data_IF_254904377819
#
_entry.id   IF_254904377819
#
_cell.length_a   1.000
_cell.length_b   1.000
_cell.length_c   1.000
_cell.angle_alpha   90.00
_cell.angle_beta   90.00
_cell.angle_gamma   90.00
#
_symmetry.space_group_name_H-M   'P 1'
#
loop_
_entity.id
_entity.type
_entity.pdbx_description
1 polymer ?
#
# COMPACT_ATOMS: atom_id res chain seq x y z
N UNK A 1 -6.95 22.02 18.90
CA UNK A 1 -7.19 21.64 17.11
C UNK A 1 -6.54 20.52 16.61
N UNK A 2 -7.27 19.79 15.24
CA UNK A 2 -7.72 18.15 15.53
C UNK A 2 -5.85 17.98 14.60
N UNK A 3 -5.71 17.11 15.19
CA UNK A 3 -4.28 16.34 14.69
C UNK A 3 -4.40 16.28 13.27
N UNK A 4 -3.81 16.98 12.36
CA UNK A 4 -3.61 16.66 11.13
C UNK A 4 -2.95 15.20 11.08
N UNK A 5 -3.22 14.46 10.12
CA UNK A 5 -2.79 13.23 9.60
C UNK A 5 -1.37 12.95 9.36
N UNK A 6 -0.67 14.42 9.29
CA UNK A 6 0.78 14.68 8.51
C UNK A 6 1.65 14.52 9.66
N UNK A 7 1.73 15.79 10.56
CA UNK A 7 2.94 15.79 11.48
C UNK A 7 2.42 15.00 12.56
N UNK A 8 1.45 14.90 13.03
CA UNK A 8 1.63 13.98 14.68
C UNK A 8 1.63 12.55 14.53
N UNK A 9 1.85 11.81 13.52
CA UNK A 9 1.95 10.59 13.30
C UNK A 9 3.83 10.08 12.96
N UNK A 10 4.93 11.29 12.24
CA UNK A 10 5.84 10.90 12.67
C UNK A 10 6.54 9.90 13.32
N UNK A 11 6.09 9.48 14.26
CA UNK A 11 7.05 8.43 14.74
C UNK A 11 5.99 7.42 15.23
N UNK A 12 5.24 7.15 14.17
CA UNK A 12 4.74 5.65 13.97
C UNK A 12 5.42 4.90 13.46
N UNK A 13 5.42 3.55 13.98
CA UNK A 13 6.20 2.33 13.43
C UNK A 13 6.13 2.37 11.90
N UNK A 14 6.70 2.44 11.07
CA UNK A 14 6.12 2.07 9.45
C UNK A 14 5.34 0.99 9.18
N UNK A 15 4.37 0.97 8.30
CA UNK A 15 3.43 0.07 8.13
C UNK A 15 4.44 -1.27 7.04
N UNK A 16 4.92 -2.80 7.71
CA UNK A 16 4.48 -3.38 6.46
C UNK A 16 3.96 -4.10 6.20
N UNK A 17 3.81 -3.95 5.07
CA UNK A 17 2.94 -3.99 4.01
C UNK A 17 2.55 -5.68 3.64
N UNK A 18 1.40 -5.98 3.61
CA UNK A 18 1.08 -7.46 3.81
C UNK A 18 0.91 -8.41 2.84
N UNK A 19 1.65 -7.72 1.55
CA UNK A 19 1.61 -8.51 0.23
C UNK A 19 3.03 -9.13 0.05
N UNK A 20 3.87 -9.61 0.58
CA UNK A 20 4.77 -10.39 1.00
C UNK A 20 5.39 -10.05 2.30
N UNK A 21 5.40 -11.55 2.95
CA UNK A 21 6.25 -11.89 4.34
C UNK A 21 7.27 -12.74 3.83
N UNK A 22 8.30 -12.28 4.39
CA UNK A 22 9.49 -13.05 4.75
C UNK A 22 9.86 -14.04 5.99
N UNK A 23 10.05 -15.16 6.47
CA UNK A 23 10.28 -15.18 8.12
C UNK A 23 10.86 -16.28 8.05
N UNK A 24 12.23 -15.86 8.08
CA UNK A 24 13.33 -16.91 7.79
C UNK A 24 13.46 -17.57 9.05
N UNK A 25 13.45 -19.16 8.78
CA UNK A 25 13.34 -20.17 10.20
C UNK A 25 11.84 -20.62 10.64
N UNK A 26 11.12 -20.05 9.65
CA UNK A 26 9.79 -20.62 10.23
C UNK A 26 9.36 -21.42 8.95
N UNK A 27 8.32 -22.34 9.55
CA UNK A 27 7.09 -22.92 8.33
C UNK A 27 6.24 -21.87 8.14
N UNK A 28 6.11 -21.26 6.98
CA UNK A 28 4.63 -20.69 6.52
C UNK A 28 3.81 -21.47 5.73
N UNK A 29 2.81 -21.39 5.85
CA UNK A 29 1.64 -21.94 4.84
C UNK A 29 0.82 -20.38 4.92
N UNK A 30 0.30 -20.30 3.41
CA UNK A 30 -0.60 -19.26 3.07
C UNK A 30 -1.81 -20.11 3.03
N UNK A 31 -3.11 -19.97 3.22
CA UNK A 31 -4.30 -20.26 2.87
C UNK A 31 -5.42 -19.51 2.79
N UNK A 32 -5.94 -19.26 1.54
CA UNK A 32 -6.89 -19.39 0.77
C UNK A 32 -8.22 -19.91 1.18
N UNK A 33 -9.24 -18.70 1.55
CA UNK A 33 -10.65 -18.90 1.97
C UNK A 33 -11.43 -18.71 1.22
N UNK A 34 -12.57 -19.03 -0.23
CA UNK A 34 -13.17 -18.17 -1.21
C UNK A 34 -14.19 -18.16 -0.97
N UNK A 35 -15.40 -16.97 -1.25
CA UNK A 35 -16.38 -16.74 -1.25
C UNK A 35 -17.41 -16.57 0.27
N UNK A 36 -16.44 -16.47 1.08
CA UNK A 36 -16.72 -15.88 2.71
C UNK A 36 -17.52 -14.84 2.74
N UNK A 37 -19.12 -14.58 3.28
CA UNK A 37 -19.91 -13.71 3.44
C UNK A 37 -19.06 -13.15 4.53
N UNK A 38 -18.86 -11.61 3.88
CA UNK A 38 -18.03 -10.71 5.01
C UNK A 38 -19.05 -10.01 6.18
N UNK A 39 -18.52 -10.51 6.93
CA UNK A 39 -19.22 -10.54 8.58
C UNK A 39 -18.21 -10.59 9.45
N UNK A 40 -18.65 -9.89 10.66
CA UNK A 40 -17.27 -10.30 11.70
C UNK A 40 -17.52 -11.18 12.08
N UNK A 41 -18.94 -11.97 12.69
CA UNK A 41 -19.09 -13.14 12.70
C UNK A 41 -18.29 -14.30 12.49
N UNK A 42 -18.47 -14.40 10.79
CA UNK A 42 -17.52 -15.29 9.93
C UNK A 42 -16.07 -15.26 10.05
N UNK A 43 -15.87 -13.91 10.04
CA UNK A 43 -14.27 -13.72 9.82
C UNK A 43 -13.87 -14.31 11.32
N UNK A 44 -14.13 -13.62 12.40
CA UNK A 44 -14.26 -14.02 13.94
C UNK A 44 -14.03 -15.68 14.49
N UNK A 45 -14.90 -16.35 13.06
CA UNK A 45 -15.00 -17.57 13.29
C UNK A 45 -14.05 -18.45 12.78
N UNK A 46 -13.98 -18.21 11.20
CA UNK A 46 -12.71 -18.58 11.00
C UNK A 46 -11.57 -18.60 11.35
N UNK A 47 -11.32 -17.35 12.22
CA UNK A 47 -9.73 -17.50 13.50
C UNK A 47 -9.93 -18.10 13.86
N UNK A 48 -11.11 -18.68 14.53
CA UNK A 48 -11.12 -19.65 15.62
C UNK A 48 -11.05 -20.96 14.90
N UNK A 49 -11.55 -21.49 14.09
CA UNK A 49 -10.93 -22.86 13.44
C UNK A 49 -9.85 -22.81 12.89
N UNK A 50 -9.43 -22.01 12.73
CA UNK A 50 -7.88 -22.05 11.89
C UNK A 50 -7.03 -22.18 13.40
N UNK A 51 -7.32 -21.78 14.89
CA UNK A 51 -6.37 -21.55 15.93
C UNK A 51 -6.25 -22.64 16.36
N UNK A 52 -7.65 -23.70 16.66
CA UNK A 52 -7.72 -24.57 17.06
C UNK A 52 -7.01 -25.78 16.78
N UNK A 53 -6.75 -25.83 15.64
CA UNK A 53 -6.19 -26.68 14.49
C UNK A 53 -4.28 -26.31 14.49
N UNK A 54 -3.57 -25.83 15.80
CA UNK A 54 -2.19 -25.43 15.98
C UNK A 54 -2.08 -24.10 14.88
N UNK A 55 -2.45 -23.56 14.16
CA UNK A 55 -2.07 -22.75 13.35
C UNK A 55 -2.37 -21.40 14.56
N UNK A 56 -0.71 -20.85 13.82
CA UNK A 56 -0.90 -19.33 14.66
C UNK A 56 -0.91 -18.60 13.86
N UNK A 57 -2.03 -17.37 13.32
CA UNK A 57 -1.85 -16.78 12.53
C UNK A 57 -1.24 -15.49 12.25
N UNK A 58 -0.53 -15.36 11.38
CA UNK A 58 0.29 -14.55 11.53
C UNK A 58 -0.34 -13.06 10.81
N UNK A 59 -1.15 -12.97 9.78
CA UNK A 59 -1.59 -12.02 8.48
C UNK A 59 -2.90 -12.44 8.25
N UNK A 60 -3.56 -11.89 8.43
CA UNK A 60 -5.09 -11.88 7.37
C UNK A 60 -5.10 -10.81 6.94
N UNK A 61 -5.56 -10.84 5.29
CA UNK A 61 -6.11 -10.12 4.09
C UNK A 61 -7.36 -10.21 3.74
N UNK A 62 -8.49 -9.33 3.55
CA UNK A 62 -9.46 -9.77 2.93
C UNK A 62 -8.84 -8.95 1.79
N UNK A 63 -9.62 -9.51 0.13
CA UNK A 63 -9.69 -9.21 -1.16
C UNK A 63 -10.70 -7.88 -1.32
N UNK A 64 -11.33 -7.67 -0.29
CA UNK A 64 -12.34 -6.46 -0.15
C UNK A 64 -12.36 -5.77 0.95
N UNK A 65 -13.03 -4.48 1.36
CA UNK A 65 -13.09 -4.05 2.47
C UNK A 65 -14.67 -3.86 2.81
N UNK A 66 -15.66 -4.48 1.28
CA UNK A 66 -17.12 -3.41 0.80
C UNK A 66 -18.31 -4.64 0.63
N UNK A 67 -17.13 -5.70 -0.25
CA UNK A 67 -18.09 -6.67 -0.63
C UNK A 67 -18.76 -7.60 0.00
N UNK A 68 -19.78 -7.75 -0.18
CA UNK A 68 -20.77 -9.22 0.72
C UNK A 68 -19.87 -10.27 0.78
N UNK A 69 -19.24 -10.47 0.07
CA UNK A 69 -19.08 -12.03 -0.10
C UNK A 69 -17.33 -11.79 -0.48
N UNK A 70 -16.07 -12.30 0.28
CA UNK A 70 -14.88 -11.92 0.07
C UNK A 70 -13.72 -13.48 0.00
N UNK A 71 -12.73 -13.09 -0.70
CA UNK A 71 -12.28 -14.23 -0.26
C UNK A 71 -10.87 -13.62 0.61
N UNK A 72 -10.40 -14.62 1.70
CA UNK A 72 -10.09 -14.41 2.67
C UNK A 72 -8.00 -15.07 2.88
N UNK A 73 -7.40 -14.10 2.96
CA UNK A 73 -5.88 -14.94 2.50
C UNK A 73 -5.60 -14.77 4.15
N UNK A 74 -4.76 -15.91 4.97
CA UNK A 74 -4.25 -16.17 5.88
C UNK A 74 -2.36 -16.40 5.39
N UNK A 75 -2.14 -15.78 6.73
CA UNK A 75 -0.33 -16.63 6.79
C UNK A 75 -0.41 -17.09 8.54
N UNK A 76 0.07 -18.34 8.11
CA UNK A 76 0.01 -19.02 9.06
C UNK A 76 1.52 -19.58 9.04
N UNK A 77 1.66 -19.33 10.48
CA UNK A 77 3.28 -20.86 11.33
C UNK A 77 2.66 -22.07 11.84
N UNK A 78 2.65 -22.69 10.49
CA UNK A 78 2.00 -24.12 10.48
C UNK A 78 2.99 -25.40 10.01
N UNK A 79 2.96 -26.62 10.46
CA UNK A 79 3.33 -27.64 9.47
C UNK A 79 2.03 -28.08 8.33
N UNK A 80 2.23 -28.49 7.69
CA UNK A 80 1.37 -29.12 6.35
C UNK A 80 0.21 -29.87 6.86
N UNK A 81 0.04 -30.50 7.83
CA UNK A 81 -1.20 -31.31 8.65
C UNK A 81 -1.73 -30.77 9.29
N UNK A 82 -1.32 -29.71 10.53
CA UNK A 82 -2.02 -28.83 10.78
C UNK A 82 -2.92 -28.05 9.68
N UNK A 83 -2.22 -27.75 8.48
CA UNK A 83 -3.10 -26.08 7.57
C UNK A 83 -4.55 -27.27 7.30
N UNK A 84 -3.84 -28.35 7.10
CA UNK A 84 -4.72 -29.28 5.92
C UNK A 84 -6.32 -29.79 7.25
N UNK A 85 -6.06 -29.63 8.72
CA UNK A 85 -6.67 -29.93 9.63
C UNK A 85 -7.72 -28.94 9.39
N UNK A 86 -7.07 -27.41 9.40
CA UNK A 86 -7.62 -26.29 9.37
C UNK A 86 -8.56 -26.12 7.96
N UNK A 87 -8.53 -26.76 6.97
CA UNK A 87 -9.30 -26.60 6.13
C UNK A 87 -10.23 -27.47 6.08
N UNK A 88 -10.28 -28.63 6.34
CA UNK A 88 -11.38 -29.64 6.81
C UNK A 88 -12.24 -29.05 7.98
N UNK A 89 -11.79 -28.06 9.04
CA UNK A 89 -12.67 -27.37 9.62
C UNK A 89 -13.47 -26.67 9.23
N UNK A 90 -12.95 -25.85 7.85
CA UNK A 90 -13.16 -24.63 7.64
C UNK A 90 -15.12 -25.29 6.45
N UNK A 91 -14.27 -26.13 6.26
CA UNK A 91 -15.32 -27.00 4.48
C UNK A 91 -16.34 -27.73 5.45
N UNK A 92 -16.29 -28.18 6.52
CA UNK A 92 -17.10 -28.60 7.10
C UNK A 92 -18.02 -27.61 8.04
N UNK A 93 -17.83 -26.44 8.41
CA UNK A 93 -19.14 -25.76 8.70
C UNK A 93 -19.65 -25.13 7.97
N UNK A 94 -19.21 -24.91 6.64
CA UNK A 94 -20.16 -24.17 5.53
C UNK A 94 -19.36 -22.75 5.13
N UNK A 95 -18.91 -22.46 5.66
CA UNK A 95 -18.59 -20.78 5.19
C UNK A 95 -18.11 -20.29 4.62
N UNK A 96 -17.46 -21.31 3.54
CA UNK A 96 -17.14 -20.80 2.27
C UNK A 96 -17.17 -21.77 1.23
N UNK A 97 -16.82 -21.53 -0.17
CA UNK A 97 -17.08 -22.22 -0.84
C UNK A 97 -15.81 -23.54 -1.20
N UNK A 98 -14.55 -22.90 -0.45
CA UNK A 98 -13.59 -23.99 -0.86
C UNK A 98 -12.17 -23.23 0.05
N UNK A 99 -11.58 -23.79 0.36
CA UNK A 99 -10.28 -23.40 1.10
C UNK A 99 -8.97 -24.04 0.78
N UNK A 100 -8.03 -23.88 0.51
CA UNK A 100 -7.14 -23.81 -0.13
C UNK A 100 -5.69 -23.61 0.27
N UNK A 101 -4.57 -24.64 0.29
CA UNK A 101 -3.42 -23.64 0.85
C UNK A 101 -2.60 -23.41 -0.51
N UNK A 102 -2.07 -21.84 -0.82
CA UNK A 102 -1.38 -21.15 -1.88
C UNK A 102 -0.06 -22.02 -2.32
N UNK A 103 0.74 -22.49 -2.82
CA UNK A 103 1.64 -23.21 -2.81
C UNK A 103 2.86 -21.76 -3.04
N UNK A 104 3.59 -22.02 -2.14
CA UNK A 104 4.97 -21.32 -2.05
C UNK A 104 6.48 -21.84 -2.47
N UNK A 105 7.17 -21.29 -3.16
CA UNK A 105 8.43 -22.04 -3.60
C UNK A 105 9.26 -22.09 -2.67
N UNK A 106 9.00 -21.37 -1.11
CA UNK A 106 10.17 -21.13 -0.14
C UNK A 106 8.56 -21.31 0.74
N UNK A 107 9.40 -22.28 1.98
CA UNK A 107 8.77 -22.60 3.32
C UNK A 107 8.34 -21.13 4.34
N UNK A 108 9.60 -20.42 4.40
CA UNK A 108 9.45 -19.15 4.98
C UNK A 108 8.72 -17.57 4.25
N UNK A 109 8.38 -18.32 3.08
CA UNK A 109 7.82 -16.87 2.25
C UNK A 109 6.43 -17.08 1.85
N UNK A 110 5.66 -15.95 2.62
CA UNK A 110 4.24 -16.21 2.21
C UNK A 110 4.22 -14.81 1.38
N UNK A 111 3.21 -14.95 0.22
CA UNK A 111 2.97 -14.47 -0.78
C UNK A 111 1.04 -13.95 -0.85
N UNK A 112 0.68 -12.99 -1.50
CA UNK A 112 -0.76 -12.61 -1.78
C UNK A 112 -1.02 -13.25 -2.85
N UNK A 113 -2.13 -14.10 -2.56
CA UNK A 113 -2.64 -14.70 -3.90
C UNK A 113 -3.84 -13.54 -4.72
N UNK A 114 -4.06 -12.66 -4.24
CA UNK A 114 -4.66 -11.67 -5.12
C UNK A 114 -4.70 -10.65 -6.21
N UNK A 115 -4.52 -10.68 -7.09
CA UNK A 115 -3.91 -9.76 -8.37
C UNK A 115 -5.35 -9.34 -9.33
N UNK A 116 -5.35 -8.41 -9.87
CA UNK A 116 -4.40 -7.09 -9.48
C UNK A 116 -4.75 -6.69 -7.86
N UNK A 117 -3.33 -5.84 -7.34
CA UNK A 117 -3.83 -5.00 -6.07
C UNK A 117 -4.52 -3.92 -7.11
N UNK A 118 -5.93 -3.23 -6.47
CA UNK A 118 -6.70 -2.54 -6.51
C UNK A 118 -6.55 -1.27 -5.21
N UNK A 119 -6.46 0.31 -5.32
CA UNK A 119 -6.23 0.71 -4.25
C UNK A 119 -7.43 1.98 -5.02
N UNK A 120 -8.24 2.16 -4.31
CA UNK A 120 -9.13 3.21 -4.71
C UNK A 120 -9.85 3.21 -6.13
N UNK A 121 -10.51 1.93 -6.01
CA UNK A 121 -11.22 1.27 -8.02
C UNK A 121 -9.80 1.70 -8.56
N UNK A 122 -9.06 1.83 -8.49
CA UNK A 122 -7.81 1.17 -10.06
C UNK A 122 -6.41 0.54 -9.51
N UNK A 123 -5.97 0.02 -10.67
CA UNK A 123 -5.00 -0.97 -10.54
C UNK A 123 -3.93 -0.42 -9.72
N UNK A 124 -3.02 -0.81 -8.87
CA UNK A 124 -1.94 -0.14 -8.42
C UNK A 124 -1.03 -1.10 -8.78
N UNK A 125 0.28 -0.85 -8.25
CA UNK A 125 1.61 -1.37 -8.77
C UNK A 125 2.43 -0.65 -7.32
N UNK A 126 3.21 -1.78 -6.93
CA UNK A 126 3.77 -1.48 -5.10
C UNK A 126 5.77 -0.98 -6.04
N UNK A 127 6.31 -0.60 -6.09
CA UNK A 127 8.20 -0.49 -6.29
C UNK A 127 8.35 -0.40 -4.95
N UNK A 128 8.98 -1.06 -4.77
CA UNK A 128 10.18 -0.68 -4.03
C UNK A 128 11.11 0.14 -4.31
N UNK A 129 12.02 1.11 -3.14
CA UNK A 129 12.79 2.14 -3.29
C UNK A 129 14.33 1.84 -4.31
N UNK A 130 14.34 0.22 -4.51
CA UNK A 130 15.54 -0.27 -5.59
C UNK A 130 14.88 0.06 -6.93
N UNK A 131 13.26 -0.02 -7.16
CA UNK A 131 13.50 0.07 -8.11
C UNK A 131 13.18 1.46 -8.63
N UNK A 132 12.39 2.65 -8.00
CA UNK A 132 12.59 3.89 -7.92
C UNK A 132 13.46 4.93 -8.27
N UNK A 133 14.57 4.23 -7.02
CA UNK A 133 15.86 4.86 -7.28
C UNK A 133 16.72 4.52 -9.11
N UNK A 134 16.40 3.23 -9.17
CA UNK A 134 17.34 2.82 -10.44
C UNK A 134 16.54 4.00 -11.44
N UNK A 135 14.99 4.51 -11.36
CA UNK A 135 14.54 5.28 -12.49
C UNK A 135 14.97 6.62 -12.31
N UNK A 136 15.02 7.40 -11.16
CA UNK A 136 15.54 8.70 -11.16
C UNK A 136 16.79 8.67 -11.18
N UNK A 137 17.86 7.77 -10.86
CA UNK A 137 19.19 8.24 -10.80
C UNK A 137 19.80 7.51 -12.24
N UNK A 138 18.51 6.43 -13.02
CA UNK A 138 18.98 5.92 -14.51
C UNK A 138 18.40 7.30 -15.10
N UNK A 139 17.14 8.21 -15.52
CA UNK A 139 17.19 9.13 -16.30
C UNK A 139 18.70 10.39 -16.25
N UNK A 140 19.40 10.43 -14.86
CA UNK A 140 19.82 11.93 -14.95
C UNK A 140 21.43 11.40 -15.15
N UNK A 141 21.60 9.91 -15.00
CA UNK A 141 22.66 9.09 -15.53
C UNK A 141 22.94 9.31 -17.20
N UNK A 142 22.06 8.92 -17.92
CA UNK A 142 21.77 9.20 -19.14
C UNK A 142 21.63 10.20 -19.56
N UNK A 143 20.48 11.21 -19.32
CA UNK A 143 20.23 12.11 -19.92
C UNK A 143 21.23 13.62 -19.80
N UNK A 144 21.70 13.80 -18.43
CA UNK A 144 21.98 14.45 -17.52
C UNK A 144 21.12 15.35 -16.67
N UNK A 145 20.92 15.94 -15.81
CA UNK A 145 20.73 16.36 -14.66
C UNK A 145 19.73 17.90 -15.29
N UNK A 146 19.94 18.21 -16.33
CA UNK A 146 18.90 19.71 -16.87
C UNK A 146 17.86 18.80 -17.67
N UNK A 147 17.93 17.58 -18.77
CA UNK A 147 17.20 17.01 -19.57
C UNK A 147 16.46 15.98 -18.30
N UNK A 148 16.80 15.37 -17.44
CA UNK A 148 16.30 15.10 -16.60
C UNK A 148 15.09 15.70 -15.78
N UNK A 149 15.47 16.54 -15.80
CA UNK A 149 14.69 17.68 -14.54
C UNK A 149 13.30 18.17 -15.57
N UNK A 150 13.79 18.83 -17.13
CA UNK A 150 12.46 18.42 -17.53
C UNK A 150 11.62 17.67 -17.61
N UNK A 151 11.93 16.52 -17.99
CA UNK A 151 11.37 15.50 -18.69
C UNK A 151 10.43 14.77 -17.35
N UNK A 152 11.33 14.67 -16.31
CA UNK A 152 10.86 14.38 -14.72
C UNK A 152 9.02 15.55 -14.25
N UNK A 153 10.07 16.70 -14.16
CA UNK A 153 8.41 17.46 -14.08
C UNK A 153 7.49 17.58 -14.95
N UNK A 154 7.95 17.22 -16.51
CA UNK A 154 6.47 17.16 -17.62
C UNK A 154 5.77 15.83 -17.22
N UNK A 155 6.38 14.73 -17.14
CA UNK A 155 5.89 13.31 -16.55
C UNK A 155 5.04 13.69 -15.16
N UNK A 156 5.61 14.27 -14.25
CA UNK A 156 4.87 14.75 -13.08
C UNK A 156 3.34 15.23 -13.06
N UNK A 157 3.83 16.33 -14.16
CA UNK A 157 2.10 17.37 -14.26
C UNK A 157 1.23 15.87 -14.80
N UNK A 158 1.54 15.53 -15.98
CA UNK A 158 0.46 14.31 -16.72
C UNK A 158 0.47 13.49 -15.17
N UNK A 159 0.90 13.03 -14.23
CA UNK A 159 0.52 12.14 -13.61
C UNK A 159 -0.14 12.43 -12.67
N UNK A 160 -0.28 14.00 -12.52
CA UNK A 160 -0.68 14.67 -11.66
C UNK A 160 -1.99 14.54 -11.81
N UNK A 161 -2.39 15.39 -12.59
CA UNK A 161 -3.87 15.17 -13.56
C UNK A 161 -4.28 14.02 -13.17
N UNK A 162 -3.72 13.09 -14.13
CA UNK A 162 -4.49 11.51 -14.05
C UNK A 162 -4.60 11.30 -12.36
N UNK A 163 -3.89 11.48 -11.32
CA UNK A 163 -4.70 11.10 -10.37
C UNK A 163 -5.20 12.66 -9.47
N UNK A 164 -5.42 13.35 -10.01
CA UNK A 164 -6.43 14.41 -10.00
C UNK A 164 -7.93 13.71 -11.01
N UNK A 165 -7.86 13.64 -11.86
CA UNK A 165 -9.10 12.77 -12.43
C UNK A 165 -9.51 11.54 -11.49
N UNK A 166 -8.55 10.61 -11.34
CA UNK A 166 -9.15 9.55 -10.83
C UNK A 166 -9.85 9.80 -9.02
N UNK A 167 -9.14 11.06 -8.43
CA UNK A 167 -9.45 11.07 -7.17
C UNK A 167 -10.47 12.45 -6.64
N UNK A 168 -10.92 13.16 -8.07
CA UNK A 168 -11.60 14.55 -7.91
C UNK A 168 -12.74 14.21 -7.03
N UNK A 169 -13.90 12.92 -7.44
CA UNK A 169 -14.81 12.70 -6.55
C UNK A 169 -14.78 12.58 -4.97
N UNK A 170 -13.76 12.19 -4.64
CA UNK A 170 -13.33 12.32 -3.41
C UNK A 170 -13.01 13.62 -2.47
N UNK A 171 -12.42 14.77 -3.34
CA UNK A 171 -12.60 16.22 -3.05
C UNK A 171 -13.87 17.03 -3.63
N UNK A 172 -14.72 16.77 -4.69
CA UNK A 172 -15.14 17.48 -4.92
C UNK A 172 -16.32 18.27 -3.81
N UNK A 173 -16.48 19.78 -4.12
CA UNK A 173 -17.01 20.70 -2.86
C UNK A 173 -15.67 21.45 -1.98
N UNK A 174 -15.00 20.78 -2.03
CA UNK A 174 -13.80 21.44 -1.29
C UNK A 174 -12.93 22.71 -1.78
N UNK A 175 -12.63 23.56 -1.14
CA UNK A 175 -12.22 24.56 -1.95
C UNK A 175 -10.73 24.08 -2.51
N UNK A 176 -9.92 25.02 -2.87
CA UNK A 176 -8.86 23.94 -3.34
C UNK A 176 -7.32 23.60 -3.08
N UNK A 177 -7.61 24.71 -1.18
CA UNK A 177 -6.24 24.24 -0.40
C UNK A 177 -6.92 23.17 0.48
N UNK A 178 -8.19 22.75 0.58
CA UNK A 178 -8.54 21.78 1.72
C UNK A 178 -8.17 20.55 0.49
N UNK A 179 -8.90 20.81 -0.93
CA UNK A 179 -8.31 19.47 -1.61
C UNK A 179 -7.50 18.75 -1.89
N UNK A 180 -6.14 20.23 -1.74
CA UNK A 180 -4.92 19.84 -1.88
C UNK A 180 -4.48 19.26 -0.76
N UNK A 181 -5.07 19.53 0.20
CA UNK A 181 -4.54 18.70 1.52
C UNK A 181 -4.82 17.19 1.40
N UNK A 182 -6.53 17.05 1.29
CA UNK A 182 -7.16 15.55 1.45
C UNK A 182 -6.52 14.69 0.45
N UNK A 183 -5.90 15.37 -0.77
CA UNK A 183 -4.96 14.36 -2.07
C UNK A 183 -3.57 14.15 -1.30
N UNK A 184 -2.69 15.21 -0.81
CA UNK A 184 -1.65 14.84 0.09
C UNK A 184 -1.60 13.97 1.30
N UNK A 185 -2.86 13.64 1.72
CA UNK A 185 -3.49 12.80 2.99
C UNK A 185 -2.98 11.49 2.24
N UNK A 186 -4.01 11.63 0.92
CA UNK A 186 -3.82 10.56 0.46
C UNK A 186 -2.55 9.69 -0.33
N UNK A 187 -1.70 10.42 -0.78
CA UNK A 187 -0.58 10.32 -0.96
C UNK A 187 0.88 9.78 0.20
N UNK A 188 -0.10 10.47 1.43
CA UNK A 188 1.09 10.03 2.47
C UNK A 188 0.56 8.49 2.87
N UNK A 189 -0.82 8.46 3.02
CA UNK A 189 -0.92 6.78 3.34
C UNK A 189 -0.59 5.91 1.97
N UNK A 190 -0.29 6.28 0.83
CA UNK A 190 0.63 5.25 -0.20
C UNK A 190 1.95 5.91 -0.06
N UNK A 191 2.74 5.95 0.84
CA UNK A 191 4.19 6.45 0.96
C UNK A 191 4.66 7.57 0.47
N UNK A 192 4.24 8.14 -0.24
CA UNK A 192 4.45 9.63 -1.59
C UNK A 192 5.16 10.71 -0.15
N UNK A 193 4.90 11.43 0.78
CA UNK A 193 5.21 12.21 1.59
C UNK A 193 4.41 12.47 2.83
N UNK A 194 5.02 12.89 3.75
CA UNK A 194 4.48 13.78 4.82
C UNK A 194 3.94 15.28 4.30
N UNK A 195 2.98 15.56 4.62
CA UNK A 195 2.38 17.34 4.62
C UNK A 195 3.14 17.96 6.30
N UNK A 196 3.80 18.36 6.09
CA UNK A 196 4.11 19.35 7.18
C UNK A 196 3.41 21.05 7.36
N UNK A 197 3.57 21.68 6.52
CA UNK A 197 2.86 22.58 6.52
C UNK A 197 2.01 22.74 5.08
N UNK A 198 0.83 23.77 5.02
CA UNK A 198 0.07 24.38 3.60
C UNK A 198 0.20 25.56 3.92
N UNK A 199 0.43 26.77 4.04
CA UNK A 199 0.11 28.18 3.84
C UNK A 199 -0.93 29.03 2.74
N UNK A 200 -1.54 29.32 2.68
CA UNK A 200 -2.46 30.02 1.57
C UNK A 200 -1.74 31.81 2.28
N UNK A 201 -1.17 32.08 0.36
CA UNK A 201 -1.08 33.44 0.76
C UNK A 201 -1.72 33.99 -1.03
N UNK A 202 -1.07 35.78 -0.69
CA UNK A 202 -2.27 36.24 -1.55
C UNK A 202 -2.30 35.28 -2.98
N UNK A 203 -1.65 35.50 -3.65
CA UNK A 203 -1.13 34.84 -4.70
C UNK A 203 -0.42 33.57 -5.07
N UNK A 204 -0.87 32.55 -3.95
CA UNK A 204 0.38 30.91 -4.08
C UNK A 204 -0.52 30.29 -2.83
N UNK A 205 -0.27 29.04 -2.88
CA UNK A 205 -0.51 27.54 -1.92
C UNK A 205 1.16 27.53 -1.76
N UNK A 206 1.31 27.03 -0.77
CA UNK A 206 2.82 26.86 -0.17
C UNK A 206 2.83 25.75 0.87
N UNK A 207 3.05 24.61 0.02
CA UNK A 207 3.12 23.00 0.95
C UNK A 207 4.44 22.63 0.99
N UNK A 208 4.80 22.75 1.85
CA UNK A 208 5.85 21.52 2.86
C UNK A 208 5.78 20.28 3.11
N UNK A 209 6.73 19.86 2.56
CA UNK A 209 6.55 18.37 2.16
C UNK A 209 7.67 17.45 2.72
N UNK A 210 7.64 16.58 3.93
CA UNK A 210 8.95 15.88 4.32
C UNK A 210 8.64 14.47 3.93
N UNK A 211 10.34 14.06 3.86
CA UNK A 211 10.47 12.64 3.67
C UNK A 211 9.46 12.11 2.38
N UNK A 212 9.64 13.14 1.53
CA UNK A 212 9.60 12.36 -0.04
C UNK A 212 10.08 11.43 -0.15
N UNK A 213 9.32 10.79 -1.23
CA UNK A 213 10.40 9.34 -1.55
C UNK A 213 10.84 9.71 -3.02
N UNK A 214 11.01 11.12 -3.59
CA UNK A 214 12.01 10.74 -4.68
C UNK A 214 12.93 11.57 -3.96
N UNK A 215 12.83 12.75 -3.37
CA UNK A 215 13.79 12.65 -2.33
C UNK A 215 15.05 12.12 -1.65
N UNK A 216 13.58 11.16 -0.94
CA UNK A 216 14.70 10.25 -0.50
C UNK A 216 15.51 8.85 -1.15
N UNK A 217 15.52 9.03 -2.15
CA UNK A 217 15.55 7.57 -3.43
C UNK A 217 17.50 8.74 -3.35
N UNK A 218 17.30 10.05 -3.66
CA UNK A 218 18.65 10.35 -3.93
C UNK A 218 18.88 11.45 -2.98
N UNK A 219 18.81 10.98 -1.34
CA UNK A 219 19.74 11.30 -0.43
C UNK A 219 20.97 11.78 -0.20
N UNK A 220 21.26 12.91 -0.25
CA UNK A 220 23.22 13.40 -0.07
C UNK A 220 23.87 13.15 -1.33
N UNK A 221 23.21 13.04 -2.78
CA UNK A 221 23.46 12.91 -4.02
C UNK A 221 24.01 14.48 -4.16
N UNK A 222 22.81 15.61 -4.14
CA UNK A 222 22.67 16.86 -5.01
C UNK A 222 23.15 17.57 -3.89
N UNK A 223 23.44 19.20 -3.64
CA UNK A 223 23.22 20.49 -2.91
C UNK A 223 22.46 21.43 -3.15
N UNK A 224 20.99 20.80 -4.42
CA UNK A 224 20.25 22.04 -4.95
C UNK A 224 19.07 20.89 -5.01
N UNK A 225 17.93 21.37 -5.24
CA UNK A 225 16.24 20.92 -4.70
C UNK A 225 16.16 19.87 -6.20
N UNK A 226 15.91 18.72 -5.51
CA UNK A 226 16.04 17.50 -6.80
C UNK A 226 14.39 16.96 -6.99
N UNK A 227 13.41 16.88 -6.47
CA UNK A 227 12.20 16.58 -6.48
C UNK A 227 11.31 17.21 -7.53
N UNK A 228 11.58 16.76 -8.96
CA UNK A 228 11.25 17.03 -9.75
C UNK A 228 9.64 16.53 -10.56
N UNK A 229 9.84 15.43 -10.62
CA UNK A 229 9.11 14.61 -10.44
C UNK A 229 7.79 14.94 -9.65
N UNK A 230 8.03 15.00 -8.36
CA UNK A 230 7.13 15.53 -7.11
C UNK A 230 6.51 17.03 -7.65
N UNK A 231 7.28 17.54 -8.13
CA UNK A 231 6.99 19.23 -8.00
C UNK A 231 6.00 19.16 -9.11
N UNK A 232 6.18 18.46 -10.34
CA UNK A 232 5.31 18.29 -11.29
C UNK A 232 3.60 17.85 -10.99
N UNK A 233 3.74 16.31 -10.06
CA UNK A 233 2.55 16.27 -9.71
C UNK A 233 1.78 17.17 -9.07
N UNK A 234 2.07 18.13 -8.23
CA UNK A 234 1.68 18.90 -7.49
C UNK A 234 1.04 20.42 -8.47
N UNK A 235 1.60 20.76 -9.70
CA UNK A 235 1.35 21.60 -10.21
C UNK A 235 0.44 21.44 -10.97
#
# INVERSE_FOLDING_TARGET
>A
MPLIYSSSFKHVKPYRASYLGYFPGKIIKVLLVRDVKNTHENLGELGRLIIAEDCKILNVVPSSLKDPFIDVCYFLECDSNAAKRAIEAIEKFGFSKSAAIVDSPLDDLALIPFFPLIVADKRAVVMREPMYRGLFRGFRKRLGIGAAKVFLRLVGVDVGKEAYEALSEMVRGLDAVNAIKVLLMIGQSLGFCYLEELKLEDDAIIASLAENWEGAAMRNEYDSPQCFFTKGVIE
#
